data_IF_506461370532
#
_entry.id   IF_506461370532
#
_cell.length_a   1.000
_cell.length_b   1.000
_cell.length_c   1.000
_cell.angle_alpha   90.00
_cell.angle_beta   90.00
_cell.angle_gamma   90.00
#
_symmetry.space_group_name_H-M   'P 1'
#
loop_
_entity.id
_entity.type
_entity.pdbx_description
1 polymer ?
#
# COMPACT_ATOMS: atom_id res chain seq x y z
N UNK A 1 0.08 9.85 -27.92
CA UNK A 1 -1.16 9.77 -26.83
C UNK A 1 -1.19 8.34 -26.95
N UNK A 2 -0.61 7.58 -26.15
CA UNK A 2 -1.01 6.20 -26.28
C UNK A 2 -2.57 6.38 -25.35
N UNK A 3 -3.57 5.14 -25.96
CA UNK A 3 -4.87 5.12 -25.05
C UNK A 3 -4.52 4.55 -23.48
N UNK A 4 -4.91 4.99 -22.62
CA UNK A 4 -5.05 4.62 -21.38
C UNK A 4 -4.89 2.84 -21.04
N UNK A 5 -4.09 2.34 -20.98
CA UNK A 5 -3.80 0.79 -21.25
C UNK A 5 -4.79 0.31 -20.45
N UNK A 6 -5.35 -1.14 -20.72
CA UNK A 6 -6.63 -1.63 -20.71
C UNK A 6 -7.00 -1.72 -18.73
N UNK A 7 -7.71 -1.37 -18.79
CA UNK A 7 -8.87 -1.72 -17.28
C UNK A 7 -9.53 -2.63 -17.55
N UNK A 8 -9.51 -3.10 -16.51
CA UNK A 8 -10.20 -4.59 -16.26
C UNK A 8 -12.14 -4.56 -16.67
N UNK A 9 -11.78 -5.45 -17.97
CA UNK A 9 -13.06 -4.91 -19.01
C UNK A 9 -14.15 -5.08 -17.89
N UNK A 10 -15.65 -5.05 -18.51
CA UNK A 10 -16.75 -4.91 -17.58
C UNK A 10 -17.06 -5.88 -16.62
N UNK A 11 -16.75 -6.11 -15.45
CA UNK A 11 -17.57 -6.81 -14.32
C UNK A 11 -18.61 -6.18 -14.16
N UNK A 12 -19.78 -6.45 -14.33
CA UNK A 12 -21.29 -5.56 -14.22
C UNK A 12 -21.71 -6.94 -12.88
N UNK A 13 -21.38 -5.75 -11.40
CA UNK A 13 -21.77 -6.72 -10.35
C UNK A 13 -22.96 -7.43 -10.03
N UNK A 14 -23.30 -8.07 -9.32
CA UNK A 14 -24.29 -8.55 -9.00
C UNK A 14 -25.15 -7.77 -8.29
N UNK A 15 -26.39 -8.12 -7.70
CA UNK A 15 -27.11 -7.57 -6.78
C UNK A 15 -26.86 -7.14 -5.38
N UNK A 16 -26.34 -8.97 -5.55
CA UNK A 16 -25.63 -8.97 -3.70
C UNK A 16 -23.88 -8.03 -3.45
N UNK A 17 -23.53 -8.03 -4.37
CA UNK A 17 -22.00 -7.39 -4.14
C UNK A 17 -22.77 -5.86 -4.30
N UNK A 18 -23.33 -5.27 -4.69
CA UNK A 18 -23.53 -3.90 -4.93
C UNK A 18 -24.18 -3.52 -3.35
N UNK A 19 -25.13 -4.78 -3.15
CA UNK A 19 -25.57 -4.18 -1.16
C UNK A 19 -24.32 -4.25 -0.30
N UNK A 20 -23.55 -5.26 -0.60
CA UNK A 20 -22.06 -5.71 0.56
C UNK A 20 -21.67 -4.31 0.36
N UNK A 21 -20.92 -4.23 -1.20
CA UNK A 21 -19.99 -2.56 -1.76
C UNK A 21 -20.69 -1.36 -0.66
N UNK A 22 -22.09 -1.32 -0.57
CA UNK A 22 -22.65 0.12 0.35
C UNK A 22 -22.29 -0.06 1.60
N UNK A 23 -22.48 -0.91 2.08
CA UNK A 23 -22.44 -1.45 3.99
C UNK A 23 -21.11 -0.95 4.04
N UNK A 24 -20.39 -1.83 3.56
CA UNK A 24 -18.72 -1.63 3.47
C UNK A 24 -18.11 -0.06 3.21
N UNK A 25 -18.50 0.52 1.89
CA UNK A 25 -17.90 1.79 2.03
C UNK A 25 -18.91 2.62 3.18
N UNK A 26 -20.23 2.99 3.07
CA UNK A 26 -21.15 3.28 3.94
C UNK A 26 -20.38 3.13 5.55
N UNK A 27 -19.86 2.26 6.41
CA UNK A 27 -18.76 1.95 7.35
C UNK A 27 -17.00 2.74 7.29
N UNK A 28 -16.69 2.39 6.29
CA UNK A 28 -15.52 3.73 5.73
C UNK A 28 -15.60 5.15 5.97
N UNK A 29 -16.69 4.98 5.54
CA UNK A 29 -17.03 7.00 5.76
C UNK A 29 -17.07 7.50 6.97
N UNK A 30 -17.79 6.52 8.05
CA UNK A 30 -18.16 6.57 9.22
C UNK A 30 -16.63 6.51 10.36
N UNK A 31 -16.61 5.12 10.18
CA UNK A 31 -15.35 4.81 10.81
C UNK A 31 -13.67 4.95 10.37
N UNK A 32 -13.35 5.34 9.57
CA UNK A 32 -12.03 5.31 8.82
C UNK A 32 -11.54 3.68 8.93
N UNK A 33 -12.76 2.80 8.25
CA UNK A 33 -12.28 1.48 8.29
C UNK A 33 -11.64 0.79 7.41
N UNK A 34 -10.65 -0.31 7.75
CA UNK A 34 -9.50 -0.79 6.80
C UNK A 34 -10.29 -1.38 5.47
N UNK A 35 -9.74 -1.13 4.61
CA UNK A 35 -10.24 -1.73 3.57
C UNK A 35 -10.36 -2.89 2.35
N UNK A 36 -9.59 -3.99 3.24
CA UNK A 36 -8.47 -5.04 2.92
C UNK A 36 -9.67 -6.07 2.83
N UNK A 37 -10.28 -6.21 2.61
CA UNK A 37 -11.30 -7.20 2.70
C UNK A 37 -12.78 -6.70 1.62
N UNK A 38 -12.75 -5.60 1.36
CA UNK A 38 -13.98 -5.01 0.42
C UNK A 38 -14.23 -5.25 -1.18
N UNK A 39 -14.81 -5.23 -1.22
CA UNK A 39 -15.14 -5.32 -2.94
C UNK A 39 -14.49 -4.55 -3.90
N UNK A 40 -13.89 -4.72 -5.43
CA UNK A 40 -13.22 -3.96 -6.28
C UNK A 40 -13.86 -2.72 -6.02
N UNK A 41 -15.19 -2.29 -6.00
CA UNK A 41 -16.23 -1.58 -6.69
C UNK A 41 -15.74 -0.88 -5.40
N UNK A 42 -16.05 -1.53 -3.70
CA UNK A 42 -15.80 -0.61 -2.99
C UNK A 42 -14.81 0.20 -3.11
N UNK A 43 -13.74 -0.67 -3.15
CA UNK A 43 -11.94 0.00 -3.34
C UNK A 43 -11.83 0.88 -4.16
N UNK A 44 -12.41 0.71 -5.45
CA UNK A 44 -12.42 1.34 -6.49
C UNK A 44 -12.95 2.87 -6.26
N UNK A 45 -14.29 3.05 -5.86
CA UNK A 45 -14.94 4.00 -5.19
C UNK A 45 -14.13 4.90 -4.60
N UNK A 46 -13.44 4.02 -3.47
CA UNK A 46 -12.84 4.64 -2.18
C UNK A 46 -11.57 5.54 -2.85
N UNK A 47 -10.66 4.90 -3.93
CA UNK A 47 -10.16 5.57 -4.22
C UNK A 47 -10.04 6.45 -5.05
N UNK A 48 -11.23 6.45 -6.29
CA UNK A 48 -11.62 7.80 -6.89
C UNK A 48 -12.36 8.84 -6.03
N UNK A 49 -12.51 8.58 -4.68
CA UNK A 49 -13.17 9.56 -4.46
C UNK A 49 -13.30 10.87 -4.57
N UNK A 50 -12.23 11.39 -5.21
CA UNK A 50 -12.05 13.25 -5.13
C UNK A 50 -12.68 13.28 -7.08
N UNK A 51 -12.13 12.71 -7.38
CA UNK A 51 -12.54 12.67 -9.00
C UNK A 51 -13.97 12.16 -8.95
N UNK A 52 -14.88 11.10 -8.46
CA UNK A 52 -15.75 11.20 -8.45
C UNK A 52 -16.45 12.34 -7.84
N UNK A 53 -16.24 13.09 -6.57
CA UNK A 53 -17.36 13.82 -5.99
C UNK A 53 -17.28 14.82 -6.87
N UNK A 54 -16.11 15.25 -8.09
CA UNK A 54 -15.90 16.23 -8.90
C UNK A 54 -16.58 16.53 -9.97
N UNK A 55 -16.90 14.90 -10.70
CA UNK A 55 -17.57 14.85 -11.63
C UNK A 55 -19.13 14.85 -11.04
N UNK A 56 -19.40 14.39 -9.99
CA UNK A 56 -20.87 15.20 -9.51
C UNK A 56 -21.58 16.27 -9.51
N UNK A 57 -20.03 17.21 -9.56
CA UNK A 57 -20.41 18.43 -9.12
C UNK A 57 -20.68 19.34 -10.75
N UNK A 58 -20.56 18.61 -11.84
CA UNK A 58 -20.93 19.46 -12.90
C UNK A 58 -22.39 18.94 -13.26
N UNK A 59 -22.65 18.26 -12.62
CA UNK A 59 -24.29 17.72 -12.56
C UNK A 59 -24.80 18.71 -11.82
N UNK A 60 -24.90 19.51 -10.90
CA UNK A 60 -25.52 19.95 -10.05
C UNK A 60 -25.03 21.35 -10.27
N UNK A 61 -26.20 22.22 -10.27
CA UNK A 61 -26.26 23.39 -10.32
C UNK A 61 -25.73 24.71 -8.86
N UNK A 62 -26.03 23.80 -7.73
CA UNK A 62 -25.54 24.46 -6.81
C UNK A 62 -23.74 23.78 -6.06
N UNK A 63 -23.41 23.09 -6.70
CA UNK A 63 -22.07 22.21 -6.60
C UNK A 63 -22.66 21.07 -5.31
N UNK A 64 -23.36 21.46 -4.36
CA UNK A 64 -24.21 20.90 -3.41
C UNK A 64 -23.95 19.37 -3.34
N UNK A 65 -23.21 18.62 -2.47
CA UNK A 65 -22.93 17.40 -2.34
C UNK A 65 -23.57 16.50 -1.40
N UNK A 66 -24.21 15.11 -1.07
CA UNK A 66 -25.16 14.68 -0.04
C UNK A 66 -23.89 14.58 1.10
N UNK A 67 -24.68 15.08 2.25
CA UNK A 67 -23.95 15.03 3.74
C UNK A 67 -23.60 13.94 4.03
N UNK A 68 -24.87 13.07 4.39
CA UNK A 68 -24.90 11.78 4.86
C UNK A 68 -24.33 10.61 4.19
N UNK A 69 -22.97 10.07 5.05
CA UNK A 69 -22.18 8.79 4.67
C UNK A 69 -22.75 7.81 4.03
N UNK A 70 -24.25 7.60 4.01
CA UNK A 70 -24.69 6.24 3.06
C UNK A 70 -25.41 6.81 1.74
N UNK A 71 -25.48 8.67 1.54
CA UNK A 71 -26.28 8.87 -0.05
C UNK A 71 -24.48 8.63 -0.46
N UNK A 72 -23.60 9.65 -0.08
CA UNK A 72 -22.52 9.79 -0.31
C UNK A 72 -21.52 9.14 -0.92
N UNK A 73 -21.80 7.40 -0.17
CA UNK A 73 -21.40 5.91 -1.10
C UNK A 73 -22.15 5.44 -2.17
N UNK A 74 -23.62 5.80 -1.59
CA UNK A 74 -24.35 5.23 -3.17
C UNK A 74 -23.95 5.83 -4.39
N UNK A 75 -23.91 7.54 -4.46
CA UNK A 75 -23.26 8.54 -5.00
C UNK A 75 -22.19 7.59 -5.88
N UNK A 76 -21.17 7.87 -5.08
CA UNK A 76 -20.22 7.39 -5.28
C UNK A 76 -19.46 6.09 -6.19
N UNK A 77 -20.56 4.96 -5.54
CA UNK A 77 -20.72 3.67 -6.01
C UNK A 77 -20.96 4.04 -7.14
N UNK A 78 -22.03 4.64 -7.67
CA UNK A 78 -22.76 4.57 -9.09
C UNK A 78 -21.96 5.21 -9.62
N UNK A 79 -21.49 6.11 -9.39
CA UNK A 79 -20.27 7.15 -10.49
C UNK A 79 -18.94 6.19 -10.70
N UNK A 80 -18.71 5.62 -10.04
CA UNK A 80 -17.34 4.54 -10.15
C UNK A 80 -18.08 3.66 -11.52
N UNK A 81 -19.14 2.58 -11.25
CA UNK A 81 -19.34 1.76 -11.90
C UNK A 81 -20.04 2.11 -13.34
N UNK A 82 -20.45 3.66 -13.60
CA UNK A 82 -20.83 4.60 -14.25
C UNK A 82 -19.23 4.48 -15.30
N UNK A 83 -18.52 5.51 -14.70
CA UNK A 83 -17.44 6.00 -15.19
C UNK A 83 -15.66 5.15 -15.25
N UNK A 84 -15.74 4.12 -14.49
CA UNK A 84 -14.49 3.17 -14.08
C UNK A 84 -15.13 1.88 -14.28
N UNK A 85 -16.21 1.05 -14.60
CA UNK A 85 -16.17 -0.58 -14.54
C UNK A 85 -17.15 -0.39 -16.36
N UNK A 86 -17.18 0.97 -16.91
CA UNK A 86 -17.52 0.66 -17.98
C UNK A 86 -19.75 0.57 -18.09
N UNK A 87 -20.01 0.59 -16.92
CA UNK A 87 -21.47 0.23 -16.99
C UNK A 87 -22.34 0.91 -17.61
N UNK A 88 -23.72 0.10 -18.41
CA UNK A 88 -24.30 1.21 -18.94
C UNK A 88 -25.60 1.49 -18.36
N UNK A 89 -24.96 3.31 -18.70
CA UNK A 89 -25.69 4.31 -17.73
C UNK A 89 -27.37 3.75 -17.53
N UNK A 90 -28.28 3.50 -18.28
CA UNK A 90 -29.64 2.85 -17.72
C UNK A 90 -29.92 1.96 -16.83
N UNK A 91 -28.22 0.71 -16.71
CA UNK A 91 -28.38 -0.17 -16.02
C UNK A 91 -27.80 0.34 -14.50
N UNK A 92 -26.97 1.23 -14.41
CA UNK A 92 -26.23 2.22 -13.21
C UNK A 92 -28.02 2.72 -12.85
N UNK A 93 -28.57 3.86 -13.42
CA UNK A 93 -29.90 4.41 -13.16
C UNK A 93 -30.85 3.42 -12.61
N UNK A 94 -30.75 2.16 -13.06
CA UNK A 94 -32.21 1.60 -12.38
C UNK A 94 -31.58 0.82 -10.74
N UNK A 95 -30.20 0.17 -11.14
CA UNK A 95 -29.96 -0.65 -9.72
C UNK A 95 -29.68 0.48 -8.53
N UNK A 96 -28.58 1.56 -9.05
CA UNK A 96 -28.60 2.36 -7.66
C UNK A 96 -29.41 2.89 -7.68
N UNK A 97 -30.69 3.40 -8.15
CA UNK A 97 -31.89 4.21 -7.51
C UNK A 97 -32.80 3.12 -6.69
N UNK A 98 -32.66 2.18 -7.30
CA UNK A 98 -33.10 0.97 -6.23
C UNK A 98 -33.17 1.03 -5.02
N UNK A 99 -31.90 1.08 -4.70
CA UNK A 99 -30.63 0.60 -3.42
C UNK A 99 -30.65 2.04 -2.70
N UNK A 100 -30.96 3.16 -3.53
CA UNK A 100 -31.21 4.11 -2.66
C UNK A 100 -32.51 4.25 -2.28
N UNK A 101 -33.90 3.87 -3.02
CA UNK A 101 -35.00 3.94 -2.62
C UNK A 101 -35.11 3.12 -1.15
N UNK A 102 -33.94 1.62 -1.49
CA UNK A 102 -34.10 0.91 0.05
C UNK A 102 -33.75 1.73 1.40
N UNK A 103 -32.35 2.25 0.95
CA UNK A 103 -31.18 2.55 2.08
C UNK A 103 -31.36 3.92 2.69
N UNK A 104 -32.41 4.92 2.04
CA UNK A 104 -32.06 6.21 1.97
C UNK A 104 -33.35 6.61 2.43
N UNK A 105 -33.62 7.93 2.78
CA UNK A 105 -34.76 8.60 3.11
C UNK A 105 -34.70 10.18 2.22
N UNK A 106 -35.99 11.05 2.53
CA UNK A 106 -36.26 11.99 1.98
C UNK A 106 -35.88 12.85 0.73
N UNK A 107 -36.22 11.25 -0.25
CA UNK A 107 -35.97 11.76 -2.03
C UNK A 107 -34.45 11.93 -2.47
N UNK A 108 -33.69 10.99 -1.81
CA UNK A 108 -32.24 10.43 -2.54
C UNK A 108 -32.43 9.82 -3.87
N UNK A 109 -33.24 8.97 -3.48
CA UNK A 109 -33.27 8.29 -4.93
C UNK A 109 -34.08 9.01 -6.22
N UNK A 110 -34.61 9.92 -6.32
CA UNK A 110 -34.97 10.72 -7.17
C UNK A 110 -33.53 11.90 -7.36
N UNK A 111 -33.09 12.39 -6.38
CA UNK A 111 -32.01 13.21 -6.71
C UNK A 111 -31.07 12.21 -7.55
N UNK A 112 -30.76 11.19 -7.03
CA UNK A 112 -29.45 10.44 -7.78
C UNK A 112 -29.80 10.08 -9.11
N UNK A 113 -31.11 9.52 -9.60
CA UNK A 113 -31.89 9.61 -10.75
C UNK A 113 -31.57 10.73 -11.55
N UNK A 114 -32.08 11.97 -11.02
CA UNK A 114 -31.94 12.79 -11.94
C UNK A 114 -30.03 13.50 -12.18
N UNK A 115 -29.23 13.37 -11.17
CA UNK A 115 -27.92 13.23 -11.20
C UNK A 115 -27.43 12.53 -12.11
N UNK A 116 -27.92 11.29 -12.67
CA UNK A 116 -27.21 10.61 -13.65
C UNK A 116 -27.74 11.01 -14.98
N UNK A 117 -28.95 11.46 -14.95
CA UNK A 117 -29.01 11.53 -16.28
C UNK A 117 -28.58 12.85 -16.97
N UNK A 118 -28.17 13.60 -16.38
CA UNK A 118 -27.09 15.02 -16.58
C UNK A 118 -25.56 14.88 -16.41
N UNK A 119 -25.27 14.06 -16.16
CA UNK A 119 -24.19 13.41 -15.87
C UNK A 119 -23.36 13.69 -17.73
N UNK A 120 -21.91 14.14 -17.79
CA UNK A 120 -21.49 14.09 -19.37
C UNK A 120 -21.01 12.40 -19.74
N UNK A 121 -21.47 11.80 -20.79
CA UNK A 121 -21.46 10.82 -21.55
C UNK A 121 -20.39 10.01 -21.34
N UNK A 122 -19.62 10.63 -20.99
CA UNK A 122 -17.41 10.29 -21.12
C UNK A 122 -16.82 10.76 -19.51
N UNK A 123 -15.98 10.11 -18.95
CA UNK A 123 -15.15 11.26 -17.99
C UNK A 123 -14.80 11.97 -18.59
N UNK A 124 -15.07 13.24 -17.78
CA UNK A 124 -14.18 14.74 -17.88
C UNK A 124 -13.04 14.70 -17.52
N UNK A 125 -11.93 15.67 -18.80
CA UNK A 125 -10.64 15.91 -17.98
C UNK A 125 -10.85 16.83 -17.52
N UNK A 126 -10.16 17.31 -16.24
CA UNK A 126 -10.08 18.79 -15.79
C UNK A 126 -9.00 19.36 -15.63
N UNK A 127 -7.99 18.75 -16.68
CA UNK A 127 -6.38 19.60 -16.49
C UNK A 127 -6.02 19.92 -14.92
N UNK A 128 -6.48 19.07 -14.17
CA UNK A 128 -6.21 19.18 -12.62
C UNK A 128 -5.59 17.61 -12.08
N UNK A 129 -4.32 17.69 -11.92
CA UNK A 129 -3.75 16.22 -11.15
C UNK A 129 -4.66 15.63 -9.97
N UNK A 130 -4.98 16.61 -9.57
CA UNK A 130 -6.44 16.16 -8.46
C UNK A 130 -7.27 15.50 -8.71
N UNK A 131 -7.74 16.14 -9.26
CA UNK A 131 -9.03 15.43 -10.14
C UNK A 131 -8.79 14.59 -10.90
N UNK A 132 -8.63 14.55 -11.88
CA UNK A 132 -8.14 13.38 -12.64
C UNK A 132 -7.67 12.21 -12.74
N UNK A 133 -6.86 12.29 -11.29
CA UNK A 133 -6.23 10.79 -10.89
C UNK A 133 -6.46 10.47 -9.25
N UNK A 134 -7.76 11.66 -8.52
CA UNK A 134 -8.28 11.42 -7.17
C UNK A 134 -7.07 11.16 -6.22
N UNK A 135 -6.34 11.97 -6.16
CA UNK A 135 -5.36 12.41 -5.32
C UNK A 135 -5.36 13.29 -4.18
N UNK A 136 -5.17 13.62 -3.02
CA UNK A 136 -4.90 15.22 -2.23
C UNK A 136 -4.05 15.76 -3.04
N UNK A 137 -4.81 17.30 -3.63
CA UNK A 137 -3.82 18.37 -3.86
C UNK A 137 -2.17 18.54 -3.08
N UNK A 138 -2.61 18.16 -2.06
CA UNK A 138 -1.09 18.90 -1.05
C UNK A 138 0.11 17.36 -1.08
N UNK A 139 -0.70 15.98 -1.06
CA UNK A 139 0.39 15.24 -1.63
C UNK A 139 0.83 15.50 -3.14
N UNK A 140 -0.41 15.77 -4.20
CA UNK A 140 0.41 15.97 -5.69
C UNK A 140 1.68 17.34 -5.42
N UNK A 141 1.57 18.56 -4.95
CA UNK A 141 1.87 19.69 -4.63
C UNK A 141 3.84 19.21 -3.90
N UNK A 142 3.76 17.89 -2.95
CA UNK A 142 4.53 17.62 -2.40
C UNK A 142 5.81 17.01 -3.69
N UNK A 143 4.62 15.86 -4.18
CA UNK A 143 5.76 14.63 -4.92
C UNK A 143 5.85 15.97 -6.23
N UNK A 144 5.37 16.96 -6.69
CA UNK A 144 5.50 17.72 -7.84
C UNK A 144 7.14 18.36 -7.68
N UNK A 145 7.42 18.88 -6.22
CA UNK A 145 8.33 19.44 -5.24
C UNK A 145 9.44 18.51 -5.33
N UNK A 146 9.21 16.95 -5.62
CA UNK A 146 10.26 16.12 -5.44
C UNK A 146 10.79 15.87 -6.12
N UNK A 147 9.93 15.04 -7.44
CA UNK A 147 10.13 14.35 -8.91
C UNK A 147 9.67 15.23 -9.73
N UNK A 148 9.84 14.92 -11.00
CA UNK A 148 9.44 15.57 -12.32
C UNK A 148 8.24 15.14 -12.49
N UNK A 149 7.17 15.95 -13.64
CA UNK A 149 6.35 15.92 -13.60
C UNK A 149 5.57 14.86 -14.25
N UNK A 150 6.59 14.18 -15.08
CA UNK A 150 6.01 13.11 -15.72
C UNK A 150 6.05 11.71 -14.91
N UNK A 151 7.19 11.84 -13.68
CA UNK A 151 7.20 10.57 -13.03
C UNK A 151 6.16 11.02 -12.07
N UNK A 152 5.88 12.20 -12.09
CA UNK A 152 4.66 12.04 -10.63
C UNK A 152 3.17 11.57 -11.49
N UNK A 153 3.10 11.76 -12.41
CA UNK A 153 1.43 11.68 -13.07
C UNK A 153 1.60 9.93 -13.66
N UNK A 154 3.31 9.15 -13.84
CA UNK A 154 3.04 8.16 -13.74
C UNK A 154 3.30 7.07 -12.17
N UNK A 155 2.97 7.53 -10.99
CA UNK A 155 3.04 7.14 -9.83
C UNK A 155 1.57 7.08 -9.69
N UNK A 156 0.75 8.56 -9.87
CA UNK A 156 -0.53 8.92 -9.62
C UNK A 156 -1.66 7.25 -10.72
N UNK A 157 -1.02 7.26 -11.98
CA UNK A 157 -1.58 6.42 -12.14
C UNK A 157 -1.33 4.61 -12.44
N UNK A 158 -0.17 4.19 -11.78
CA UNK A 158 0.33 3.23 -11.07
C UNK A 158 -0.66 3.34 -9.58
N UNK A 159 -0.36 3.91 -8.47
CA UNK A 159 -1.03 3.96 -7.56
C UNK A 159 -2.34 3.86 -7.72
N UNK A 160 -2.74 3.96 -8.81
CA UNK A 160 -4.44 4.02 -9.11
C UNK A 160 -4.91 2.75 -9.43
N UNK A 161 -4.28 1.53 -9.89
CA UNK A 161 -4.08 0.44 -10.87
C UNK A 161 -4.54 -0.57 -9.62
N UNK A 162 -4.88 -1.59 -10.17
CA UNK A 162 -4.84 -3.14 -9.24
C UNK A 162 -3.82 -3.62 -8.81
N UNK A 163 -3.49 -3.41 -6.88
CA UNK A 163 -2.37 -4.21 -6.89
C UNK A 163 -2.19 -5.59 -7.61
N UNK A 164 -0.92 -6.19 -7.64
CA UNK A 164 -0.71 -7.28 -8.28
C UNK A 164 -0.22 -8.23 -7.06
N UNK A 165 -0.38 -9.16 -6.77
CA UNK A 165 0.05 -10.23 -6.16
C UNK A 165 0.97 -10.92 -6.76
N UNK A 166 2.40 -11.30 -6.23
CA UNK A 166 3.66 -11.58 -6.36
C UNK A 166 3.94 -12.56 -4.96
N UNK A 167 5.11 -13.16 -5.51
CA UNK A 167 6.14 -14.33 -4.68
C UNK A 167 7.64 -13.79 -5.14
N UNK A 168 8.68 -14.18 -4.19
CA UNK A 168 9.57 -14.60 -4.43
C UNK A 168 10.18 -15.57 -4.61
N UNK A 169 10.67 -16.12 -5.17
CA UNK A 169 11.36 -17.42 -5.52
C UNK A 169 11.60 -17.66 -4.91
N UNK A 170 11.95 -18.65 -3.52
CA UNK A 170 13.27 -19.12 -2.64
C UNK A 170 13.97 -19.94 -3.08
N UNK A 171 15.41 -20.42 -2.66
CA UNK A 171 15.92 -18.81 -1.58
C UNK A 171 16.71 -18.18 -2.17
N UNK A 172 16.38 -18.07 -3.86
CA UNK A 172 16.33 -16.83 -4.63
C UNK A 172 15.92 -15.52 -4.42
N UNK A 173 16.06 -14.23 -5.72
CA UNK A 173 15.63 -12.89 -5.33
C UNK A 173 14.72 -12.95 -6.43
N UNK A 174 14.58 -13.76 -7.04
CA UNK A 174 13.65 -13.52 -8.34
C UNK A 174 12.03 -13.57 -8.15
N UNK A 175 11.63 -12.70 -8.21
CA UNK A 175 9.94 -12.23 -8.24
C UNK A 175 8.79 -12.27 -9.33
N UNK A 176 7.63 -13.38 -9.16
CA UNK A 176 7.22 -13.51 -10.16
C UNK A 176 5.85 -12.98 -9.64
N UNK A 177 4.63 -12.80 -10.51
CA UNK A 177 3.54 -12.13 -10.49
C UNK A 177 2.80 -13.66 -10.40
N UNK A 178 1.72 -13.69 -9.55
CA UNK A 178 0.82 -14.74 -9.02
C UNK A 178 -0.56 -14.20 -9.84
N UNK A 179 -1.11 -14.91 -10.73
CA UNK A 179 -2.67 -15.24 -11.12
C UNK A 179 -4.01 -15.55 -9.84
N UNK A 180 -4.92 -14.97 -9.66
CA UNK A 180 -5.66 -15.39 -8.91
C UNK A 180 -5.95 -16.55 -8.05
N UNK A 181 -5.79 -17.77 -9.23
CA UNK A 181 -5.95 -19.18 -9.49
C UNK A 181 -4.93 -20.33 -8.44
N UNK A 182 -3.52 -19.31 -8.85
CA UNK A 182 -1.92 -19.65 -8.21
C UNK A 182 -1.71 -19.04 -6.38
N UNK A 183 -2.44 -17.96 -6.06
CA UNK A 183 -2.42 -17.68 -5.02
C UNK A 183 -2.66 -19.35 -3.73
N UNK A 184 -3.23 -19.82 -4.01
CA UNK A 184 -3.69 -20.89 -2.66
C UNK A 184 -2.19 -22.19 -2.57
N UNK A 185 -1.87 -22.41 -3.93
CA UNK A 185 -1.01 -22.59 -4.13
C UNK A 185 0.86 -22.28 -3.92
N UNK A 186 0.55 -21.16 -3.97
CA UNK A 186 1.81 -20.18 -3.57
C UNK A 186 2.00 -20.18 -1.69
N UNK A 187 1.03 -20.03 -1.53
CA UNK A 187 0.47 -19.80 -0.10
C UNK A 187 1.08 -21.42 0.93
N UNK A 188 1.53 -22.48 0.40
CA UNK A 188 1.08 -23.85 0.80
C UNK A 188 2.72 -24.22 -0.15
N UNK A 189 3.20 -23.40 -0.32
CA UNK A 189 4.70 -23.83 -1.53
C UNK A 189 5.79 -23.44 -0.72
N UNK A 190 6.60 -23.96 0.09
CA UNK A 190 7.75 -23.53 1.15
C UNK A 190 9.05 -22.91 -0.35
N UNK A 191 8.66 -23.07 -1.84
CA UNK A 191 9.94 -22.39 -2.58
C UNK A 191 9.09 -21.33 -3.08
N UNK A 192 8.04 -20.51 -2.12
CA UNK A 192 7.56 -19.26 -2.39
C UNK A 192 7.28 -18.67 -1.61
N UNK A 193 7.59 -17.30 -1.28
CA UNK A 193 7.27 -16.47 -0.45
C UNK A 193 6.45 -15.10 -0.95
N UNK A 194 5.16 -14.88 -0.39
CA UNK A 194 4.28 -13.66 -1.00
C UNK A 194 4.98 -12.49 -0.40
N UNK A 195 5.85 -12.04 -1.54
CA UNK A 195 6.67 -10.34 -0.97
C UNK A 195 6.69 -9.73 -2.43
N UNK A 196 6.88 -8.70 -2.39
CA UNK A 196 6.49 -8.21 -3.63
C UNK A 196 8.01 -7.42 -3.69
N UNK A 197 8.33 -7.18 -5.27
CA UNK A 197 9.50 -7.15 -5.92
C UNK A 197 10.35 -5.91 -5.78
N UNK A 198 9.67 -4.83 -4.53
CA UNK A 198 10.56 -3.74 -4.28
C UNK A 198 11.13 -4.26 -2.91
N UNK A 199 10.65 -4.62 -1.83
CA UNK A 199 11.36 -5.13 -0.80
C UNK A 199 12.10 -6.44 -1.07
N UNK A 200 12.16 -7.70 -1.58
CA UNK A 200 13.00 -8.47 -2.35
C UNK A 200 14.05 -7.53 -3.37
N UNK A 201 14.01 -6.39 -4.01
CA UNK A 201 15.15 -5.58 -4.33
C UNK A 201 15.64 -4.99 -3.45
N UNK A 202 15.12 -4.47 -2.43
CA UNK A 202 15.50 -3.93 -1.46
C UNK A 202 16.81 -4.41 -1.00
N UNK A 203 16.20 -5.56 -0.31
CA UNK A 203 16.92 -6.85 0.71
C UNK A 203 17.90 -7.42 -0.29
N UNK A 204 18.31 -7.66 -1.16
CA UNK A 204 18.86 -8.35 -2.57
C UNK A 204 20.26 -7.33 -2.65
N UNK A 205 19.91 -5.89 -2.59
CA UNK A 205 20.86 -4.90 -3.16
C UNK A 205 21.52 -4.25 -1.92
N UNK A 206 21.25 -4.22 -0.82
CA UNK A 206 21.79 -4.08 0.68
C UNK A 206 22.52 -5.23 1.16
N UNK A 207 22.54 -6.62 1.01
CA UNK A 207 23.08 -7.20 1.27
C UNK A 207 24.01 -7.87 0.41
N UNK A 208 23.89 -7.31 -1.07
CA UNK A 208 25.03 -7.24 -1.55
C UNK A 208 26.47 -6.48 -1.42
N UNK A 209 26.29 -5.76 -0.59
CA UNK A 209 27.14 -4.26 -0.52
C UNK A 209 27.96 -4.97 1.16
N UNK A 210 27.38 -5.75 2.05
CA UNK A 210 27.96 -5.61 3.38
C UNK A 210 28.83 -7.33 3.26
N UNK A 211 29.53 -7.44 4.17
CA UNK A 211 30.16 -8.83 4.51
C UNK A 211 29.43 -9.67 5.16
N UNK A 212 29.07 -11.23 4.77
CA UNK A 212 28.13 -11.72 5.67
C UNK A 212 28.41 -12.13 7.40
N UNK A 213 27.05 -11.65 7.49
CA UNK A 213 27.14 -11.39 9.16
C UNK A 213 26.88 -12.25 9.84
N UNK A 214 27.23 -12.72 11.38
CA UNK A 214 26.91 -13.67 11.93
C UNK A 214 25.88 -13.79 12.57
N UNK A 215 25.45 -12.28 13.21
CA UNK A 215 24.17 -12.54 14.06
C UNK A 215 23.51 -11.23 13.10
N UNK A 216 21.70 -11.39 12.73
CA UNK A 216 20.86 -10.62 12.36
C UNK A 216 19.88 -10.38 13.40
N UNK A 217 19.79 -8.97 13.50
CA UNK A 217 18.35 -8.79 14.66
C UNK A 217 17.69 -8.09 13.17
N UNK A 218 15.80 -8.49 13.25
CA UNK A 218 15.24 -7.25 12.77
C UNK A 218 14.38 -7.10 14.25
N UNK A 219 14.46 -5.92 13.93
CA UNK A 219 13.51 -4.82 15.38
C UNK A 219 12.06 -4.66 15.07
N UNK A 220 11.61 -5.10 14.10
CA UNK A 220 10.38 -4.68 13.17
C UNK A 220 9.86 -5.39 12.27
N UNK A 221 10.04 -7.17 12.70
CA UNK A 221 10.25 -7.97 11.86
C UNK A 221 9.35 -8.55 11.23
N UNK A 222 7.88 -8.57 12.12
CA UNK A 222 6.67 -9.50 11.67
C UNK A 222 6.10 -9.06 10.13
N UNK A 223 5.97 -9.35 9.45
CA UNK A 223 5.25 -11.10 9.14
C UNK A 223 6.47 -11.75 8.95
N UNK A 224 7.83 -11.24 8.89
CA UNK A 224 8.82 -12.15 9.19
C UNK A 224 9.97 -12.10 7.53
N UNK A 225 9.34 -11.60 6.56
CA UNK A 225 9.72 -11.98 5.41
C UNK A 225 10.73 -11.45 5.00
N UNK A 226 11.42 -10.31 5.57
CA UNK A 226 12.63 -9.39 5.05
C UNK A 226 13.99 -10.58 5.82
N UNK A 227 13.34 -11.07 6.97
CA UNK A 227 14.21 -12.13 7.79
C UNK A 227 14.16 -13.02 6.95
N UNK A 228 13.50 -13.35 6.29
CA UNK A 228 13.87 -14.93 5.94
C UNK A 228 14.46 -14.72 4.43
N UNK A 229 14.27 -13.20 3.99
CA UNK A 229 15.07 -13.47 2.75
C UNK A 229 16.61 -13.07 3.38
N UNK A 230 16.94 -12.42 4.77
CA UNK A 230 18.36 -12.45 4.86
C UNK A 230 18.53 -13.84 5.35
N UNK A 231 17.99 -14.58 6.05
CA UNK A 231 17.93 -16.41 5.92
C UNK A 231 18.14 -17.50 4.60
N UNK A 232 18.04 -16.72 3.68
CA UNK A 232 18.10 -17.22 2.10
C UNK A 232 19.82 -17.02 1.77
N UNK A 233 19.38 -15.48 2.06
CA UNK A 233 21.46 -15.20 1.16
C UNK A 233 22.22 -15.93 2.53
N UNK A 234 22.37 -16.00 3.93
CA UNK A 234 23.03 -15.62 4.83
C UNK A 234 22.40 -16.76 6.16
N UNK A 235 22.60 -17.76 5.11
CA UNK A 235 22.16 -19.45 5.90
C UNK A 235 22.48 -19.44 7.34
N UNK A 236 23.90 -19.15 7.28
CA UNK A 236 24.82 -19.90 8.54
C UNK A 236 24.46 -18.51 9.63
N UNK A 237 23.53 -17.57 9.42
CA UNK A 237 23.62 -16.13 10.53
C UNK A 237 22.75 -16.55 11.22
N UNK A 238 23.06 -15.99 12.58
CA UNK A 238 22.12 -16.64 13.39
C UNK A 238 20.89 -15.41 13.79
N UNK A 239 19.70 -15.86 13.88
CA UNK A 239 18.20 -14.70 13.63
C UNK A 239 17.50 -14.30 14.88
N UNK A 240 17.86 -12.98 15.14
CA UNK A 240 16.42 -12.69 16.60
C UNK A 240 15.78 -11.29 15.74
N UNK A 241 14.53 -11.64 16.08
CA UNK A 241 13.15 -11.11 15.78
C UNK A 241 12.72 -10.00 16.66
N UNK A 242 12.13 -9.04 17.01
CA UNK A 242 11.48 -8.45 17.85
C UNK A 242 10.34 -7.64 17.00
N UNK A 243 8.91 -7.94 17.40
CA UNK A 243 8.07 -7.39 17.33
C UNK A 243 6.89 -6.69 18.73
N UNK A 244 6.22 -5.69 18.76
CA UNK A 244 5.35 -5.20 19.58
C UNK A 244 4.04 -6.19 20.14
N UNK A 245 3.89 -6.91 19.49
CA UNK A 245 3.26 -8.48 20.40
C UNK A 245 3.13 -9.38 20.07
N UNK A 246 2.89 -10.48 20.87
CA UNK A 246 2.29 -12.22 20.41
C UNK A 246 1.93 -12.22 18.57
N UNK A 247 0.98 -11.26 18.98
CA UNK A 247 0.21 -12.09 17.59
C UNK A 247 0.77 -11.82 16.63
N UNK A 248 1.84 -10.90 16.06
CA UNK A 248 2.50 -10.63 15.00
C UNK A 248 4.06 -11.47 15.20
N UNK A 249 4.61 -12.09 16.56
CA UNK A 249 4.91 -12.98 16.64
C UNK A 249 4.80 -14.52 16.55
N UNK A 250 3.68 -14.24 16.35
CA UNK A 250 2.81 -16.19 15.81
C UNK A 250 3.06 -16.29 14.39
N UNK A 251 2.88 -15.18 13.82
CA UNK A 251 3.46 -15.01 12.39
C UNK A 251 4.64 -15.55 11.80
N UNK A 252 5.82 -14.98 12.58
CA UNK A 252 7.10 -15.60 12.12
C UNK A 252 6.88 -16.84 12.62
N UNK A 253 6.53 -17.09 14.14
CA UNK A 253 6.49 -19.02 14.37
C UNK A 253 6.27 -19.34 13.66
N UNK A 254 4.80 -19.46 12.51
CA UNK A 254 4.53 -20.00 10.85
C UNK A 254 5.41 -19.80 10.26
N UNK A 255 5.65 -18.60 9.76
CA UNK A 255 6.86 -19.00 8.95
C UNK A 255 7.89 -19.50 8.84
N UNK A 256 8.48 -19.23 10.15
CA UNK A 256 9.76 -20.60 10.47
C UNK A 256 9.46 -21.57 10.49
N UNK A 257 8.59 -22.22 10.76
CA UNK A 257 7.90 -23.96 10.38
C UNK A 257 7.53 -23.91 8.97
N UNK A 258 6.90 -22.98 8.40
CA UNK A 258 6.87 -23.52 6.53
C UNK A 258 7.71 -23.30 5.79
N UNK A 259 8.77 -22.07 6.63
CA UNK A 259 10.11 -22.04 5.34
C UNK A 259 11.52 -22.53 5.85
N UNK A 260 11.70 -23.44 6.75
CA UNK A 260 12.60 -24.34 7.64
C UNK A 260 13.14 -23.25 8.42
N UNK A 261 13.42 -22.07 8.89
CA UNK A 261 14.57 -21.24 9.53
C UNK A 261 14.43 -21.19 10.91
N UNK A 262 14.87 -20.58 11.73
CA UNK A 262 14.91 -20.32 12.84
C UNK A 262 15.26 -19.25 13.40
N UNK A 263 14.90 -18.49 14.48
CA UNK A 263 14.94 -17.31 14.96
C UNK A 263 14.92 -17.32 16.76
N UNK A 264 15.44 -15.96 17.40
CA UNK A 264 15.39 -16.08 18.77
C UNK A 264 14.30 -14.81 18.60
N UNK A 265 13.42 -15.37 19.56
CA UNK A 265 11.83 -14.33 19.04
C UNK A 265 12.01 -13.11 20.45
N UNK A 266 11.45 -12.01 20.12
CA UNK A 266 11.63 -11.39 21.57
C UNK A 266 10.36 -9.70 21.55
N UNK A 267 9.50 -10.07 22.24
CA UNK A 267 8.17 -9.45 22.31
C UNK A 267 8.42 -8.11 23.01
N UNK A 268 8.16 -6.58 22.19
CA UNK A 268 8.34 -5.54 23.12
C UNK A 268 8.27 -4.56 21.67
N UNK A 269 8.32 -3.31 22.05
CA UNK A 269 8.54 -2.03 21.27
C UNK A 269 10.37 -1.78 20.91
N UNK A 270 10.33 -1.77 19.43
CA UNK A 270 11.70 -1.58 19.36
C UNK A 270 12.36 -1.08 20.16
N UNK A 271 12.15 0.55 20.10
CA UNK A 271 12.67 1.50 20.81
C UNK A 271 13.46 1.05 22.49
N UNK A 272 12.42 -0.21 22.87
CA UNK A 272 12.77 -0.54 24.38
C UNK A 272 13.61 -1.89 23.79
N UNK A 273 13.95 -2.11 23.18
CA UNK A 273 15.39 -3.63 23.03
C UNK A 273 16.26 -3.93 23.95
N UNK A 274 16.72 -5.02 24.74
CA UNK A 274 17.49 -4.69 25.38
C UNK A 274 18.94 -4.46 24.26
N UNK A 275 19.80 -3.83 25.23
CA UNK A 275 20.94 -3.39 24.48
C UNK A 275 22.18 -4.25 25.31
N UNK A 276 22.33 -5.36 25.72
CA UNK A 276 23.06 -5.89 26.29
C UNK A 276 23.24 -7.04 25.62
N UNK A 277 23.03 -7.22 24.27
CA UNK A 277 23.90 -7.67 23.06
C UNK A 277 23.78 -6.84 21.90
N UNK A 278 24.87 -7.26 20.77
CA UNK A 278 24.82 -6.37 19.93
C UNK A 278 25.08 -7.25 18.85
N UNK A 279 24.69 -6.57 17.35
CA UNK A 279 24.67 -7.43 16.46
C UNK A 279 25.43 -7.11 15.13
N UNK A 280 25.58 -8.14 14.35
CA UNK A 280 26.69 -7.89 13.16
C UNK A 280 25.68 -7.18 11.75
N UNK A 281 24.35 -7.35 12.04
CA UNK A 281 23.01 -7.03 11.08
C UNK A 281 22.37 -6.49 11.84
N UNK A 282 21.50 -4.85 11.43
CA UNK A 282 20.34 -3.98 12.16
C UNK A 282 19.46 -3.89 11.31
N UNK A 283 18.45 -5.12 11.22
CA UNK A 283 17.24 -4.43 10.20
C UNK A 283 16.20 -3.69 10.79
N UNK A 284 15.74 -2.77 10.23
CA UNK A 284 14.69 -1.56 10.60
C UNK A 284 14.17 -1.69 9.66
N UNK A 285 13.05 -2.38 9.53
CA UNK A 285 11.29 -1.81 8.59
C UNK A 285 10.82 -1.21 9.53
N UNK A 286 10.83 0.16 9.02
CA UNK A 286 10.19 0.95 9.70
C UNK A 286 8.63 1.64 9.85
N UNK A 287 7.78 1.70 10.41
CA UNK A 287 6.40 1.78 10.08
C UNK A 287 6.38 3.34 9.62
N UNK A 288 5.96 3.02 8.11
CA UNK A 288 5.80 3.53 7.25
C UNK A 288 4.76 5.17 7.21
N UNK A 289 4.51 6.44 5.84
CA UNK A 289 2.98 6.47 5.47
C UNK A 289 2.23 5.85 4.67
N UNK A 290 3.34 4.89 4.19
CA UNK A 290 2.46 4.07 3.29
C UNK A 290 2.78 4.51 1.86
N UNK A 291 3.17 6.05 1.19
CA UNK A 291 3.20 6.54 0.02
C UNK A 291 3.85 6.00 -1.09
N UNK A 292 4.73 4.94 -0.85
CA UNK A 292 5.11 4.23 -2.28
C UNK A 292 4.63 2.97 -2.21
N UNK A 293 2.90 2.29 -1.67
CA UNK A 293 2.41 1.23 -1.60
C UNK A 293 1.19 2.04 -1.99
N UNK A 294 0.73 2.93 -2.90
CA UNK A 294 -0.66 3.25 -2.99
C UNK A 294 -1.40 3.02 -3.62
N UNK A 295 -1.38 1.80 -4.74
CA UNK A 295 -1.98 0.33 -5.11
C UNK A 295 -2.63 -0.60 -4.32
N UNK A 296 -1.95 -0.39 -3.23
CA UNK A 296 -2.10 -1.77 -1.93
C UNK A 296 -2.52 -0.84 -1.04
N UNK A 297 -2.28 0.06 -0.33
CA UNK A 297 -2.94 0.93 0.40
C UNK A 297 -3.49 2.21 -0.44
N UNK A 298 -4.28 2.89 -0.57
CA UNK A 298 -4.96 3.76 -1.26
C UNK A 298 -5.59 4.59 -0.46
N UNK A 299 -5.58 4.50 1.09
CA UNK A 299 -6.18 5.52 1.79
C UNK A 299 -4.69 5.91 2.63
N UNK A 300 -3.63 5.52 2.47
CA UNK A 300 -2.22 5.77 2.64
C UNK A 300 -2.22 7.49 1.80
N UNK A 301 -3.11 7.62 1.30
CA UNK A 301 -3.38 9.14 0.50
C UNK A 301 -3.05 10.23 0.88
N UNK A 302 -4.13 9.83 2.02
CA UNK A 302 -4.54 10.65 2.78
C UNK A 302 -4.79 11.03 4.54
N UNK A 303 -3.49 10.08 4.45
CA UNK A 303 -2.84 10.08 6.34
C UNK A 303 -1.81 11.08 6.00
N UNK A 304 -2.17 11.90 7.13
CA UNK A 304 -1.26 13.12 7.75
C UNK A 304 0.07 11.68 8.37
N UNK A 305 0.99 11.86 8.70
CA UNK A 305 1.99 11.27 9.13
C UNK A 305 3.01 11.85 10.15
N UNK A 306 2.91 10.95 11.33
CA UNK A 306 3.36 12.08 12.45
C UNK A 306 4.49 10.69 13.00
N UNK A 307 5.37 9.95 12.20
CA UNK A 307 5.93 8.46 12.10
C UNK A 307 7.32 9.39 12.41
N UNK A 308 7.97 10.53 11.88
CA UNK A 308 9.36 10.62 12.01
C UNK A 308 10.10 10.72 12.93
N UNK A 309 8.96 10.97 14.17
CA UNK A 309 9.82 10.78 15.64
C UNK A 309 10.54 9.32 16.23
N UNK A 310 8.87 8.51 15.86
CA UNK A 310 9.23 7.12 16.06
C UNK A 310 10.15 6.42 15.40
N UNK A 311 10.83 6.78 13.99
CA UNK A 311 11.51 6.31 13.32
C UNK A 311 12.77 6.51 13.65
N UNK A 312 13.14 8.03 14.17
CA UNK A 312 14.14 8.55 14.95
C UNK A 312 14.70 7.42 15.79
N UNK A 313 13.82 7.48 16.85
CA UNK A 313 13.61 6.57 18.08
C UNK A 313 14.19 5.41 17.92
N UNK A 314 13.61 4.96 16.86
CA UNK A 314 14.02 3.35 16.31
C UNK A 314 15.09 2.97 15.50
N UNK A 315 15.96 4.32 14.84
CA UNK A 315 17.16 4.29 14.42
C UNK A 315 18.10 4.68 15.35
N UNK A 316 17.91 5.63 16.35
CA UNK A 316 18.97 5.68 17.70
C UNK A 316 19.11 4.42 18.33
N UNK A 317 17.98 3.81 18.38
CA UNK A 317 18.25 2.15 19.12
C UNK A 317 18.74 1.45 17.99
N UNK A 318 18.62 1.25 16.80
CA UNK A 318 19.99 0.34 16.20
C UNK A 318 21.07 0.62 16.31
N UNK A 319 21.58 1.79 16.07
CA UNK A 319 23.06 2.54 16.30
C UNK A 319 23.95 2.19 17.54
N UNK A 320 23.00 1.82 18.93
CA UNK A 320 23.12 0.97 19.98
C UNK A 320 23.23 -0.26 19.98
N UNK A 321 22.53 -1.38 19.02
CA UNK A 321 22.52 -2.33 18.87
C UNK A 321 23.40 -3.01 17.99
N UNK A 322 24.34 -2.21 16.70
CA UNK A 322 24.99 -2.52 16.35
C UNK A 322 26.18 -2.58 16.65
N UNK A 323 27.23 -4.20 16.21
CA UNK A 323 28.88 -3.99 16.62
C UNK A 323 29.50 -2.65 16.17
N UNK A 324 30.53 -2.60 16.74
CA UNK A 324 31.91 -2.35 15.50
C UNK A 324 32.13 -3.08 14.87
N UNK A 325 31.75 -2.24 13.29
CA UNK A 325 32.39 -2.94 12.32
C UNK A 325 31.24 -3.70 11.31
N UNK A 326 29.78 -3.17 12.15
CA UNK A 326 28.44 -3.83 11.65
C UNK A 326 27.83 -2.97 10.89
N UNK A 327 26.29 -3.42 10.71
CA UNK A 327 25.49 -2.80 9.36
C UNK A 327 23.99 -2.42 10.11
N UNK A 328 23.44 -1.40 9.77
CA UNK A 328 22.10 -1.50 10.07
C UNK A 328 21.61 -1.26 8.16
N UNK A 329 20.34 -1.91 8.31
CA UNK A 329 19.68 -1.69 7.24
C UNK A 329 18.46 -0.49 7.64
N UNK A 330 17.85 0.08 7.04
CA UNK A 330 16.66 0.94 6.96
C UNK A 330 15.93 1.09 6.25
N UNK A 331 15.03 0.76 6.03
CA UNK A 331 14.03 -0.10 5.22
C UNK A 331 12.53 0.75 5.39
N UNK A 332 12.22 1.37 4.19
CA UNK A 332 10.60 2.48 4.34
C UNK A 332 10.06 1.80 2.81
N UNK A 333 8.33 1.46 3.36
CA UNK A 333 7.71 1.76 1.84
C UNK A 333 7.26 3.22 1.34
N UNK A 334 8.38 3.82 1.71
CA UNK A 334 8.05 5.51 1.77
C UNK A 334 8.48 5.69 0.27
N UNK A 335 8.26 7.14 -0.29
CA UNK A 335 8.60 7.72 -1.17
C UNK A 335 8.91 9.14 -1.05
N UNK A 336 9.16 9.42 0.50
CA UNK A 336 8.88 10.83 0.60
C UNK A 336 10.67 11.39 1.79
N UNK A 337 11.33 12.11 1.02
CA UNK A 337 12.34 12.08 1.60
C UNK A 337 12.45 12.25 3.06
N UNK A 338 11.21 12.99 3.77
CA UNK A 338 11.00 13.23 4.93
C UNK A 338 11.17 11.95 6.21
N UNK A 339 10.69 10.78 5.57
CA UNK A 339 10.85 9.33 6.16
C UNK A 339 11.69 8.94 6.12
N UNK A 340 12.97 9.99 5.35
CA UNK A 340 14.21 9.08 5.16
C UNK A 340 15.60 9.21 6.64
N UNK A 341 16.03 8.62 6.97
CA UNK A 341 17.35 9.01 8.18
C UNK A 341 18.19 10.22 7.75
N UNK A 342 18.34 11.52 8.79
CA UNK A 342 18.96 12.60 8.13
C UNK A 342 20.36 11.95 8.35
N UNK A 343 20.68 11.57 8.89
CA UNK A 343 22.04 10.79 8.92
C UNK A 343 22.58 10.83 7.11
N UNK A 344 23.84 10.75 7.01
CA UNK A 344 23.84 10.25 5.25
C UNK A 344 24.46 8.68 5.45
N UNK A 345 23.61 8.08 4.93
CA UNK A 345 24.45 6.98 4.88
C UNK A 345 25.60 6.38 4.12
N UNK A 346 26.07 5.20 4.15
CA UNK A 346 27.19 4.64 3.36
C UNK A 346 26.43 4.36 1.73
N UNK A 347 25.52 3.33 2.15
CA UNK A 347 24.70 3.41 0.53
C UNK A 347 23.20 4.05 0.66
N UNK A 348 22.66 4.40 -0.61
CA UNK A 348 21.18 4.25 -0.25
C UNK A 348 20.34 3.59 -1.96
N UNK A 349 18.97 3.45 -1.72
CA UNK A 349 18.27 3.56 -3.08
C UNK A 349 17.11 3.54 -2.60
N UNK A 350 16.79 4.69 -3.68
CA UNK A 350 15.19 5.02 -3.37
C UNK A 350 14.51 3.61 -4.90
N UNK A 351 13.64 3.48 -4.97
CA UNK A 351 12.70 2.62 -5.96
C UNK A 351 11.42 3.20 -6.13
N UNK A 352 11.03 3.80 -7.19
CA UNK A 352 9.65 4.87 -7.39
C UNK A 352 8.43 3.76 -7.99
N UNK A 353 7.36 3.69 -7.62
CA UNK A 353 6.58 2.99 -8.64
C UNK A 353 5.98 3.68 -10.06
N UNK A 354 6.91 3.48 -10.72
CA UNK A 354 6.85 3.70 -12.11
C UNK A 354 6.32 2.95 -13.26
N UNK A 355 6.32 1.63 -12.65
CA UNK A 355 5.89 0.13 -13.26
C UNK A 355 4.68 -0.34 -12.47
N UNK A 356 3.90 -1.07 -13.39
CA UNK A 356 2.73 -2.08 -12.85
C UNK A 356 3.70 -2.67 -12.03
N UNK A 357 3.11 -3.49 -10.92
CA UNK A 357 3.64 -4.23 -10.21
C UNK A 357 4.93 -4.02 -9.41
N UNK A 358 4.99 -2.42 -9.12
CA UNK A 358 6.57 -1.66 -8.81
C UNK A 358 5.98 -1.36 -7.67
N UNK A 359 6.12 -1.85 -6.76
CA UNK A 359 5.73 -0.41 -5.30
C UNK A 359 7.35 0.35 -5.17
N UNK A 360 6.36 1.62 -4.46
CA UNK A 360 7.97 2.28 -3.89
C UNK A 360 8.76 1.83 -2.79
N UNK A 361 9.88 2.66 -2.62
CA UNK A 361 10.32 2.04 -1.50
C UNK A 361 11.79 2.49 -1.19
N UNK A 362 12.30 2.81 -0.14
CA UNK A 362 13.74 2.97 0.48
C UNK A 362 14.52 2.39 1.11
N UNK A 363 15.66 1.73 0.95
CA UNK A 363 16.53 1.14 1.35
C UNK A 363 18.04 1.98 1.66
N UNK A 364 18.65 1.97 2.86
CA UNK A 364 19.87 2.45 2.93
C UNK A 364 20.78 1.79 3.99
N UNK A 365 21.98 1.89 3.91
CA UNK A 365 23.11 1.10 4.43
C UNK A 365 23.77 2.00 5.59
N UNK A 366 24.07 1.97 6.67
CA UNK A 366 24.20 2.87 8.00
C UNK A 366 25.43 1.80 8.90
N UNK A 367 26.43 2.00 9.27
CA UNK A 367 27.61 1.93 9.53
C UNK A 367 28.73 1.64 9.30
N UNK A 368 29.49 0.62 8.89
CA UNK A 368 31.21 0.79 8.81
C UNK A 368 31.85 0.02 7.42
N UNK A 369 31.93 0.89 6.67
CA UNK A 369 32.56 0.16 5.28
C UNK A 369 31.92 -0.39 4.30
N UNK A 370 32.18 -0.33 2.99
CA UNK A 370 31.01 -1.76 2.14
C UNK A 370 32.25 -2.43 1.76
N UNK A 371 31.61 -3.39 1.03
CA UNK A 371 32.40 -4.54 0.80
C UNK A 371 32.42 -3.88 -1.09
#
# INVERSE_FOLDING_TARGET
MDPPMDQPGPLNPGKSERERALLQYALYLKEGAFLSEASALTFGAAKQAITLDAIAKLALSQGKLPKKAKEKALLRLALYELYFMSAPRYAVGEEWVKLAKKHTFGGFDKFLNALIRNLPEEKPYFDDLSLDYSYPKELIDELLALYPKDQVIKMLEVGNLPAETQARLRPGFEVKRLEKGEIAEAIENPGLYLMNRTPTKLIKTLSEKIPAPETILDLCAAPGGKLLALHDKFPEAKLFANDVSEKKLDKIRENMGMYGFEATLTEGRGEDFSEEKQFDLVVLDVPCSNTGVLAKHPEARFRESDLEELQAKLFEKAKRLVKPGGHIFYMTCSILPRENPKEKPLFEIQVLPLEVGVDGGYGAIFGTGLV
#
